data_IF_209422873002
#
_entry.id   IF_209422873002
#
_cell.length_a   1.000
_cell.length_b   1.000
_cell.length_c   1.000
_cell.angle_alpha   90.00
_cell.angle_beta   90.00
_cell.angle_gamma   90.00
#
_symmetry.space_group_name_H-M   'P 1'
#
loop_
_entity.id
_entity.type
_entity.pdbx_description
1 polymer ?
#
# COMPACT_ATOMS: atom_id res chain seq x y z
N UNK A 1 -16.10 13.15 7.61
CA UNK A 1 -16.58 11.55 8.11
C UNK A 1 -16.26 10.85 7.24
N UNK A 2 -16.05 9.32 8.25
CA UNK A 2 -15.48 8.15 7.53
C UNK A 2 -16.32 7.47 6.69
N UNK A 3 -15.56 7.08 5.57
CA UNK A 3 -16.17 6.73 4.82
C UNK A 3 -16.95 4.93 5.00
N UNK A 4 -18.12 4.51 4.87
CA UNK A 4 -18.81 3.60 4.54
C UNK A 4 -18.45 2.10 4.83
N UNK A 5 -18.42 1.38 5.73
CA UNK A 5 -17.52 -0.08 5.18
C UNK A 5 -17.57 -0.92 4.22
N UNK A 6 -18.91 -0.79 3.12
CA UNK A 6 -19.28 -1.37 1.70
C UNK A 6 -18.39 -0.73 1.11
N UNK A 7 -17.97 0.72 0.63
CA UNK A 7 -17.48 1.90 0.11
C UNK A 7 -15.65 1.26 0.22
N UNK A 8 -14.89 0.81 1.78
CA UNK A 8 -14.48 0.69 1.42
C UNK A 8 -13.84 -0.31 1.52
N UNK A 9 -14.76 -1.32 1.23
CA UNK A 9 -14.86 -2.91 0.42
C UNK A 9 -14.27 -2.73 -0.87
N UNK A 10 -15.15 -1.78 -1.31
CA UNK A 10 -15.22 -1.78 -2.60
C UNK A 10 -13.90 -1.07 -3.45
N UNK A 11 -13.46 -0.16 -3.21
CA UNK A 11 -12.74 0.48 -3.08
C UNK A 11 -11.01 -0.18 -3.06
N UNK A 12 -11.07 -1.43 -1.67
CA UNK A 12 -9.97 -2.45 -1.65
C UNK A 12 -10.16 -3.19 -2.88
N UNK A 13 -11.32 -3.52 -3.25
CA UNK A 13 -11.20 -4.56 -4.67
C UNK A 13 -11.01 -4.28 -5.51
N UNK A 14 -10.84 -3.03 -6.01
CA UNK A 14 -10.47 -2.15 -6.66
C UNK A 14 -9.10 -2.07 -7.10
N UNK A 15 -8.59 -1.90 -5.90
CA UNK A 15 -7.05 -1.63 -5.83
C UNK A 15 -6.43 -3.00 -6.03
N UNK A 16 -6.48 -3.98 -5.35
CA UNK A 16 -6.36 -5.05 -5.24
C UNK A 16 -6.57 -5.84 -6.62
N UNK A 17 -7.55 -5.63 -7.88
CA UNK A 17 -7.40 -6.39 -8.66
C UNK A 17 -6.62 -5.07 -9.85
N UNK A 18 -6.56 -3.71 -9.78
CA UNK A 18 -5.64 -3.15 -10.10
C UNK A 18 -3.79 -3.82 -10.21
N UNK A 19 -3.60 -4.04 -8.76
CA UNK A 19 -2.36 -4.56 -8.65
C UNK A 19 -2.52 -5.74 -9.58
N UNK A 20 -3.04 -6.69 -9.28
CA UNK A 20 -2.97 -7.77 -9.91
C UNK A 20 -3.04 -7.97 -11.42
N UNK A 21 -3.69 -7.23 -12.15
CA UNK A 21 -3.71 -6.36 -13.71
C UNK A 21 -2.41 -5.73 -13.96
N UNK A 22 -1.86 -5.47 -13.19
CA UNK A 22 -0.16 -4.40 -13.17
C UNK A 22 -1.05 -2.81 -13.74
N UNK A 23 -2.40 -2.92 -13.67
CA UNK A 23 -2.93 -1.18 -13.64
C UNK A 23 -2.84 -0.34 -12.91
N UNK A 24 -3.39 1.23 -13.11
CA UNK A 24 -3.70 2.15 -12.24
C UNK A 24 -5.01 2.87 -12.13
N UNK A 25 -5.33 3.76 -11.36
CA UNK A 25 -6.43 4.24 -10.78
C UNK A 25 -6.02 5.67 -10.85
N UNK A 26 -7.37 6.02 -11.01
CA UNK A 26 -7.27 7.74 -11.07
C UNK A 26 -7.01 8.34 -8.97
N UNK A 27 -6.79 8.79 -8.72
CA UNK A 27 -6.63 9.33 -7.24
C UNK A 27 -7.74 9.34 -6.45
N UNK A 28 -7.83 8.75 -5.32
CA UNK A 28 -8.73 7.72 -4.39
C UNK A 28 -9.72 9.58 -4.02
N UNK A 29 -9.06 10.88 -3.81
CA UNK A 29 -9.58 11.98 -3.40
C UNK A 29 -10.55 12.62 -4.51
N UNK A 30 -10.09 12.57 -6.19
CA UNK A 30 -11.10 12.71 -7.04
C UNK A 30 -12.30 12.77 -6.91
N UNK A 31 -12.47 11.37 -6.55
CA UNK A 31 -13.75 10.70 -6.09
C UNK A 31 -14.42 10.72 -4.54
N UNK A 32 -13.76 11.00 -3.83
CA UNK A 32 -14.39 11.04 -2.67
C UNK A 32 -12.74 12.04 -1.58
N UNK A 33 -13.61 13.20 -2.49
CA UNK A 33 -13.01 14.94 -1.48
C UNK A 33 -11.82 14.62 -0.05
N UNK A 34 -13.34 14.07 0.88
CA UNK A 34 -13.41 14.36 2.18
C UNK A 34 -12.36 12.49 2.74
N UNK A 35 -12.03 11.54 1.95
CA UNK A 35 -11.01 10.79 2.41
C UNK A 35 -10.51 11.03 3.40
N UNK A 36 -10.02 10.46 4.54
CA UNK A 36 -9.09 10.37 5.39
C UNK A 36 -8.51 9.67 5.17
N UNK A 37 -7.22 9.97 6.43
CA UNK A 37 -6.03 8.86 6.99
C UNK A 37 -6.23 7.78 7.50
N UNK A 38 -7.52 7.70 8.48
CA UNK A 38 -7.97 6.51 8.98
C UNK A 38 -8.60 5.30 7.67
N UNK A 39 -9.41 5.88 6.62
CA UNK A 39 -9.91 5.38 5.61
C UNK A 39 -9.04 4.48 5.07
N UNK A 40 -7.91 5.24 4.41
CA UNK A 40 -6.98 4.96 3.75
C UNK A 40 -6.03 3.51 4.17
N UNK A 41 -5.93 3.84 5.91
CA UNK A 41 -5.82 2.24 6.66
C UNK A 41 -6.05 1.43 6.70
N UNK A 42 -7.64 1.70 6.29
CA UNK A 42 -9.01 0.85 5.99
C UNK A 42 -8.79 0.03 5.16
N UNK A 43 -8.56 1.09 4.16
CA UNK A 43 -8.40 0.19 2.63
C UNK A 43 -7.29 -0.68 2.54
N UNK A 44 -6.03 0.03 3.21
CA UNK A 44 -4.71 -0.75 2.95
C UNK A 44 -4.99 -2.54 3.71
N UNK A 45 -5.85 -2.22 4.57
CA UNK A 45 -6.11 -3.56 5.69
C UNK A 45 -6.88 -4.36 4.62
N UNK A 46 -8.22 -4.09 4.17
CA UNK A 46 -8.95 -4.53 3.52
C UNK A 46 -8.07 -5.36 2.20
N UNK A 47 -7.38 -4.58 1.46
CA UNK A 47 -6.54 -5.09 0.63
C UNK A 47 -5.63 -6.11 1.05
N UNK A 48 -5.03 -5.89 2.46
CA UNK A 48 -4.13 -7.13 2.68
C UNK A 48 -4.95 -7.81 2.98
N UNK A 49 -6.01 -8.37 3.46
CA UNK A 49 -6.80 -9.12 3.67
C UNK A 49 -7.38 -10.06 2.44
N UNK A 50 -7.57 -9.01 1.51
CA UNK A 50 -7.92 -10.02 0.21
C UNK A 50 -6.37 -11.15 -0.98
N UNK A 51 -5.28 -10.33 -0.29
CA UNK A 51 -4.24 -10.54 -0.54
C UNK A 51 -3.78 -12.16 0.13
N UNK A 52 -4.13 -12.12 1.18
CA UNK A 52 -4.08 -13.33 2.38
C UNK A 52 -5.07 -14.46 2.10
N UNK A 53 -6.37 -13.86 1.97
CA UNK A 53 -7.53 -14.79 1.13
C UNK A 53 -7.19 -15.76 0.12
N UNK A 54 -6.51 -14.87 -1.00
CA UNK A 54 -6.70 -15.18 -2.51
C UNK A 54 -5.39 -15.28 -3.12
N UNK A 55 -4.36 -15.23 -2.76
CA UNK A 55 -3.08 -14.96 -2.65
C UNK A 55 -2.33 -16.47 -2.31
N UNK A 56 -2.92 -16.70 -0.34
CA UNK A 56 -1.92 -17.00 0.51
C UNK A 56 -1.10 -16.74 1.04
N UNK A 57 -1.09 -15.29 0.64
CA UNK A 57 0.06 -14.47 1.61
C UNK A 57 0.52 -14.44 2.94
N UNK A 58 0.99 -13.87 3.31
CA UNK A 58 1.71 -14.18 5.15
C UNK A 58 2.09 -12.90 5.57
N UNK A 59 1.98 -12.44 6.23
CA UNK A 59 2.43 -10.89 6.89
C UNK A 59 3.32 -11.19 7.48
N UNK A 60 4.68 -10.73 6.91
CA UNK A 60 6.24 -11.27 7.53
C UNK A 60 6.86 -9.98 8.31
N UNK A 61 6.41 -8.25 8.19
CA UNK A 61 6.91 -7.02 8.79
C UNK A 61 6.31 -6.27 8.52
N UNK A 62 6.44 -4.90 8.43
CA UNK A 62 6.44 -3.71 8.45
C UNK A 62 7.17 -3.20 8.25
N UNK A 63 6.86 -1.87 7.62
CA UNK A 63 7.56 -0.82 6.94
C UNK A 63 6.98 0.67 7.40
N UNK A 64 8.24 1.64 7.71
CA UNK A 64 7.66 2.89 7.85
C UNK A 64 8.36 4.17 7.01
N UNK A 65 7.55 5.12 6.31
CA UNK A 65 8.31 5.57 5.42
C UNK A 65 7.73 7.42 5.38
N UNK A 66 8.24 8.01 4.95
CA UNK A 66 7.87 9.57 4.76
C UNK A 66 8.34 9.92 6.56
N UNK A 67 9.67 9.62 6.83
CA UNK A 67 10.16 9.62 8.24
C UNK A 67 11.08 11.20 8.56
N UNK A 68 11.49 11.99 7.31
CA UNK A 68 11.44 13.17 7.21
C UNK A 68 10.62 14.10 7.11
N UNK A 69 11.20 15.25 8.26
CA UNK A 69 10.45 16.71 7.62
C UNK A 69 10.40 17.39 6.15
N UNK A 70 11.47 17.20 5.63
CA UNK A 70 11.61 17.75 4.26
C UNK A 70 10.58 16.80 3.39
N UNK A 71 10.40 15.22 3.44
CA UNK A 71 9.51 14.57 2.55
C UNK A 71 8.16 14.84 3.20
N UNK A 72 7.49 14.88 4.53
CA UNK A 72 6.58 15.29 5.05
C UNK A 72 6.10 16.69 4.15
N UNK A 73 6.68 17.34 4.38
CA UNK A 73 6.51 18.83 3.60
C UNK A 73 6.16 19.25 2.22
N UNK A 74 7.21 18.33 1.60
CA UNK A 74 6.94 17.65 -0.20
C UNK A 74 5.30 17.15 -0.15
N UNK A 75 5.01 16.17 0.73
CA UNK A 75 3.71 15.32 0.25
C UNK A 75 2.63 16.28 1.07
N UNK A 76 2.59 17.32 2.00
CA UNK A 76 1.66 18.13 2.61
C UNK A 76 1.17 17.33 3.51
N UNK A 77 2.17 16.39 4.55
CA UNK A 77 1.14 15.40 6.00
C UNK A 77 2.48 15.83 6.92
N UNK A 78 1.96 15.34 7.69
CA UNK A 78 2.51 15.95 9.43
C UNK A 78 2.82 14.73 9.90
N UNK A 79 3.26 13.52 9.44
CA UNK A 79 3.45 11.95 10.22
C UNK A 79 4.21 11.27 9.28
N UNK A 80 4.96 10.17 9.85
CA UNK A 80 5.33 8.92 9.03
C UNK A 80 4.03 8.29 8.69
N UNK A 81 3.92 7.44 7.68
CA UNK A 81 3.20 6.24 6.99
C UNK A 81 3.95 4.71 7.47
N UNK A 82 2.85 3.73 7.30
CA UNK A 82 3.28 2.86 7.91
C UNK A 82 2.64 1.41 6.60
N UNK A 83 3.00 0.43 6.79
CA UNK A 83 2.83 -0.38 5.63
C UNK A 83 2.99 -1.68 5.72
N UNK A 84 1.98 -2.77 5.49
CA UNK A 84 2.39 -4.25 5.77
C UNK A 84 3.61 -4.73 4.38
N UNK A 85 4.26 -5.64 4.86
CA UNK A 85 4.95 -6.50 4.15
C UNK A 85 5.02 -8.10 4.29
N UNK A 86 4.33 -8.42 3.08
CA UNK A 86 3.93 -10.18 2.82
C UNK A 86 5.01 -10.99 2.45
N UNK A 87 5.01 -12.00 2.62
CA UNK A 87 6.65 -13.26 2.39
C UNK A 87 6.82 -12.87 0.83
N UNK A 88 5.94 -12.05 0.23
CA UNK A 88 6.12 -12.64 -1.49
C UNK A 88 6.63 -10.82 -1.86
N UNK A 89 6.99 -10.35 -0.93
CA UNK A 89 7.73 -8.78 -1.50
C UNK A 89 9.31 -8.77 -0.95
N UNK A 90 9.47 -9.87 -0.13
CA UNK A 90 10.59 -10.12 0.40
C UNK A 90 11.83 -10.66 -0.50
N UNK A 91 12.69 -10.05 -0.91
CA UNK A 91 13.55 -10.68 -2.15
C UNK A 91 15.06 -10.83 -1.07
N UNK A 92 15.90 -11.44 -1.19
CA UNK A 92 17.33 -11.78 -0.48
C UNK A 92 18.10 -10.66 -1.33
N UNK A 93 19.41 -10.28 -0.15
CA UNK A 93 19.97 -9.26 -0.74
C UNK A 93 20.51 -10.26 -2.21
N UNK A 94 20.88 -8.49 -2.93
CA UNK A 94 21.72 -8.50 -4.65
C UNK A 94 20.39 -9.63 -4.81
N UNK A 95 19.48 -9.97 -4.94
CA UNK A 95 18.37 -10.38 -5.57
C UNK A 95 17.99 -9.52 -6.75
N UNK A 96 17.60 -10.20 -8.03
CA UNK A 96 17.18 -9.54 -9.43
C UNK A 96 15.45 -9.53 -9.11
N UNK A 97 14.88 -8.66 -9.00
CA UNK A 97 13.21 -8.39 -9.30
C UNK A 97 13.05 -8.03 -10.26
N UNK A 98 12.12 -9.15 -10.91
CA UNK A 98 11.53 -8.92 -12.44
C UNK A 98 10.41 -7.72 -11.96
N UNK A 99 10.46 -6.46 -13.06
CA UNK A 99 9.80 -5.63 -12.92
C UNK A 99 8.22 -5.74 -14.06
N UNK A 100 8.55 -6.77 -15.19
CA UNK A 100 7.46 -7.05 -16.12
C UNK A 100 6.22 -7.76 -15.30
N UNK A 101 5.14 -7.48 -15.49
CA UNK A 101 4.10 -8.12 -14.70
C UNK A 101 4.58 -8.48 -13.18
N UNK A 102 5.12 -7.94 -12.56
CA UNK A 102 5.57 -7.75 -10.91
C UNK A 102 5.17 -6.39 -10.27
N UNK A 103 5.83 -5.47 -10.74
CA UNK A 103 5.83 -4.18 -10.47
C UNK A 103 5.06 -2.87 -11.43
N UNK A 104 4.70 -2.23 -11.00
CA UNK A 104 3.75 -0.51 -11.03
C UNK A 104 4.66 0.57 -10.81
N UNK A 105 5.12 1.42 -12.03
CA UNK A 105 5.96 2.43 -12.02
C UNK A 105 7.65 2.20 -11.04
N UNK A 106 8.06 1.21 -11.17
CA UNK A 106 8.92 0.92 -9.96
C UNK A 106 9.89 2.58 -9.47
N UNK A 107 9.80 2.59 -8.20
CA UNK A 107 10.97 3.15 -7.63
C UNK A 107 12.03 2.60 -6.29
N UNK A 108 13.05 3.31 -6.23
CA UNK A 108 13.85 2.64 -5.11
C UNK A 108 13.93 3.56 -4.42
N UNK A 109 13.94 3.51 -2.70
CA UNK A 109 13.73 4.01 -1.66
C UNK A 109 14.62 3.08 -0.40
N UNK A 110 15.21 3.89 0.51
CA UNK A 110 16.04 3.44 1.67
C UNK A 110 14.66 3.63 2.54
N UNK A 111 14.32 2.33 3.31
CA UNK A 111 12.93 2.57 4.61
C UNK A 111 13.50 1.74 5.66
N UNK A 112 13.16 1.60 6.72
CA UNK A 112 13.23 0.96 7.89
C UNK A 112 11.93 -0.28 7.73
N UNK A 113 12.43 -1.02 7.75
CA UNK A 113 11.58 -2.18 7.67
C UNK A 113 11.52 -2.99 9.31
N UNK A 114 10.54 -3.43 10.05
CA UNK A 114 10.65 -4.44 10.88
C UNK A 114 9.69 -5.73 10.15
N UNK A 115 10.66 -6.68 10.66
CA UNK A 115 10.58 -8.12 10.49
C UNK A 115 9.88 -8.73 12.08
N UNK A 116 8.84 -9.10 11.71
CA UNK A 116 8.06 -10.07 12.84
C UNK A 116 8.03 -11.54 13.02
#
# INVERSE_FOLDING_TARGET
MSLQSDVIQSIAQILYSSLKNGTTIAPLTDQFPDITVDDAYHISKQVLQLRMDNDNELVVGKKIGVTSSAVQDMLGVFQPDFGFLTHTMAYANHADICIKGNLIQPRAEGEIAFRL
#
